data_IF_260146335971
#
_entry.id   IF_260146335971
#
_cell.length_a   1.000
_cell.length_b   1.000
_cell.length_c   1.000
_cell.angle_alpha   90.00
_cell.angle_beta   90.00
_cell.angle_gamma   90.00
#
_symmetry.space_group_name_H-M   'P 1'
#
loop_
_entity.id
_entity.type
_entity.pdbx_description
1 polymer ?
#
# COMPACT_ATOMS: atom_id res chain seq x y z
N UNK A 1 -5.29 21.28 -1.12
CA UNK A 1 -4.21 22.31 -1.82
C UNK A 1 -3.51 22.14 -0.69
N UNK A 2 -2.33 21.62 -0.93
CA UNK A 2 -1.20 21.34 -0.07
C UNK A 2 -0.24 22.46 0.20
N UNK A 3 -0.62 23.42 -0.22
CA UNK A 3 0.22 24.83 0.00
C UNK A 3 -0.57 25.36 1.49
N UNK A 4 -1.28 25.10 1.94
CA UNK A 4 -1.53 25.34 3.13
C UNK A 4 -0.63 24.58 4.40
N UNK A 5 0.10 23.90 4.21
CA UNK A 5 0.82 23.29 4.84
C UNK A 5 2.27 23.39 4.79
N UNK A 6 2.85 24.57 4.33
CA UNK A 6 4.17 25.10 4.37
C UNK A 6 5.20 24.64 3.35
N UNK A 7 4.69 23.71 2.45
CA UNK A 7 5.13 23.62 1.12
C UNK A 7 5.54 24.51 0.39
N UNK A 8 6.29 25.47 -0.33
CA UNK A 8 6.49 26.55 -0.27
C UNK A 8 5.93 26.79 -1.83
N UNK A 9 6.06 25.52 -2.65
CA UNK A 9 6.04 25.02 -4.01
C UNK A 9 5.79 23.69 -4.20
N UNK A 10 4.76 23.56 -4.53
CA UNK A 10 4.25 22.07 -4.99
C UNK A 10 3.79 21.64 -6.41
N UNK A 11 5.17 21.83 -7.06
CA UNK A 11 4.62 21.61 -8.62
C UNK A 11 3.56 20.40 -9.27
N UNK A 12 3.84 19.11 -8.71
CA UNK A 12 2.77 18.09 -8.97
C UNK A 12 3.46 16.67 -7.60
N UNK A 13 2.69 16.23 -7.28
CA UNK A 13 2.41 15.19 -6.03
C UNK A 13 3.07 13.87 -6.98
N UNK A 14 3.30 13.12 -6.58
CA UNK A 14 4.08 12.03 -7.30
C UNK A 14 2.61 11.27 -7.71
N UNK A 15 1.51 11.26 -6.93
CA UNK A 15 0.15 10.86 -7.15
C UNK A 15 -0.48 11.08 -8.59
N UNK A 16 -0.04 12.51 -8.52
CA UNK A 16 -0.79 12.99 -9.98
C UNK A 16 -0.02 13.00 -10.53
N UNK A 17 1.43 12.41 -10.82
CA UNK A 17 2.08 12.16 -11.97
C UNK A 17 1.82 11.00 -12.28
N UNK A 18 2.05 9.75 -11.29
CA UNK A 18 1.70 8.66 -11.68
C UNK A 18 0.20 7.90 -10.69
N UNK A 19 -1.00 8.22 -11.47
CA UNK A 19 -1.90 7.66 -10.15
C UNK A 19 -1.93 6.21 -10.26
N UNK A 20 -2.32 5.88 -8.80
CA UNK A 20 -2.48 4.50 -8.65
C UNK A 20 -1.14 4.03 -8.50
N UNK A 21 0.05 4.78 -8.40
CA UNK A 21 1.38 3.84 -8.04
C UNK A 21 1.57 2.93 -7.11
N UNK A 22 2.12 1.97 -6.86
CA UNK A 22 1.90 0.60 -5.79
C UNK A 22 3.30 0.97 -4.96
N UNK A 23 3.60 1.89 -3.86
CA UNK A 23 4.44 2.35 -3.01
C UNK A 23 5.36 1.41 -2.07
N UNK A 24 4.32 0.16 -1.39
CA UNK A 24 4.68 -0.87 -0.20
C UNK A 24 3.88 -1.82 -0.61
N UNK A 25 4.52 -2.83 -0.37
CA UNK A 25 4.09 -4.06 -0.55
C UNK A 25 4.53 -5.33 1.15
N UNK A 26 4.20 -5.99 1.01
CA UNK A 26 4.19 -7.09 2.45
C UNK A 26 5.18 -8.48 2.22
N UNK A 27 6.00 -8.51 2.38
CA UNK A 27 7.45 -9.56 2.00
C UNK A 27 7.53 -10.97 3.10
N UNK A 28 7.60 -11.88 2.79
CA UNK A 28 7.50 -12.93 3.84
C UNK A 28 8.63 -13.73 3.28
N UNK A 29 9.57 -14.17 3.51
CA UNK A 29 10.42 -15.19 3.35
C UNK A 29 9.83 -16.89 2.84
N UNK A 30 10.49 -17.47 1.97
CA UNK A 30 9.38 -19.03 1.80
C UNK A 30 9.79 -19.81 2.88
N UNK A 31 10.46 -19.62 3.51
CA UNK A 31 11.21 -20.58 4.85
C UNK A 31 9.77 -20.10 5.72
N UNK A 32 9.91 -18.74 5.96
CA UNK A 32 8.30 -18.33 6.99
C UNK A 32 7.10 -18.93 6.57
N UNK A 33 7.18 -18.31 5.13
CA UNK A 33 5.42 -19.17 4.84
C UNK A 33 5.02 -21.05 4.84
N UNK A 34 5.91 -21.49 4.49
CA UNK A 34 6.03 -23.30 4.74
C UNK A 34 5.99 -23.51 6.46
N UNK A 35 6.53 -22.76 7.25
CA UNK A 35 6.95 -22.88 8.38
C UNK A 35 5.57 -22.42 9.52
N UNK A 36 5.10 -21.54 8.80
CA UNK A 36 4.29 -21.14 9.71
C UNK A 36 2.51 -19.87 9.25
N UNK A 37 2.14 -20.57 7.81
CA UNK A 37 1.38 -20.21 6.82
C UNK A 37 0.02 -20.02 7.72
N UNK A 38 -0.46 -20.35 8.88
CA UNK A 38 -1.46 -20.20 9.67
C UNK A 38 -1.17 -18.53 10.26
N UNK A 39 -0.12 -18.28 10.35
CA UNK A 39 0.02 -17.17 11.53
C UNK A 39 0.28 -15.92 10.45
N UNK A 40 0.61 -16.46 9.10
CA UNK A 40 0.44 -15.03 8.00
C UNK A 40 -0.84 -15.41 7.57
N UNK A 41 -1.51 -16.02 7.28
CA UNK A 41 -3.00 -15.97 7.39
C UNK A 41 -4.05 -15.53 8.46
N UNK A 42 -3.56 -15.40 9.33
CA UNK A 42 -4.17 -15.20 10.77
C UNK A 42 -3.51 -13.42 10.88
N UNK A 43 -2.03 -13.21 10.33
CA UNK A 43 -1.92 -11.67 10.50
C UNK A 43 -2.44 -10.54 9.52
N UNK A 44 -2.76 -11.46 7.75
CA UNK A 44 -3.27 -10.84 6.73
C UNK A 44 -5.02 -10.60 6.68
N UNK A 45 -5.61 -11.47 7.61
CA UNK A 45 -6.82 -11.30 8.04
C UNK A 45 -6.90 -10.18 9.02
N UNK A 46 -6.19 -10.24 10.08
CA UNK A 46 -5.97 -8.79 10.87
C UNK A 46 -5.68 -7.28 9.93
N UNK A 47 -4.54 -7.57 9.23
CA UNK A 47 -4.80 -6.36 8.48
C UNK A 47 -5.84 -6.09 7.56
N UNK A 48 -6.31 -6.46 6.88
CA UNK A 48 -7.40 -6.73 6.10
C UNK A 48 -8.67 -5.36 7.24
N UNK A 49 -9.10 -6.25 8.19
CA UNK A 49 -9.77 -5.69 9.16
C UNK A 49 -9.23 -4.71 9.56
N UNK A 50 -8.07 -4.17 9.68
CA UNK A 50 -7.18 -3.02 10.33
C UNK A 50 -8.18 -2.15 8.53
N UNK A 51 -7.52 -2.31 7.40
CA UNK A 51 -7.97 -1.24 6.14
C UNK A 51 -9.17 -0.96 6.22
N UNK A 52 -10.68 -1.59 6.69
CA UNK A 52 -11.47 -1.63 6.77
C UNK A 52 -12.32 -1.04 7.90
N UNK A 53 -11.38 -0.71 9.00
CA UNK A 53 -11.81 0.12 10.53
C UNK A 53 -11.01 1.64 9.72
N UNK A 54 -9.74 1.54 9.06
CA UNK A 54 -9.67 2.60 8.76
C UNK A 54 -10.17 3.68 7.97
N UNK A 55 -10.68 2.65 6.91
CA UNK A 55 -11.89 3.08 5.48
C UNK A 55 -13.23 4.24 6.89
N UNK A 56 -13.52 3.18 7.67
CA UNK A 56 -14.79 3.58 8.06
C UNK A 56 -14.25 4.71 9.64
N UNK A 57 -13.21 5.14 9.77
CA UNK A 57 -12.75 5.39 11.21
C UNK A 57 -11.10 6.82 11.05
N UNK A 58 -11.23 7.03 9.92
CA UNK A 58 -10.07 7.78 9.56
C UNK A 58 -9.50 8.70 10.27
N UNK A 59 -10.88 9.52 11.13
CA UNK A 59 -10.45 10.38 11.98
C UNK A 59 -9.50 10.04 13.07
N UNK A 60 -10.09 8.80 13.47
CA UNK A 60 -9.65 8.31 15.01
C UNK A 60 -8.21 7.54 14.55
N UNK A 61 -8.12 6.64 13.14
CA UNK A 61 -7.23 6.36 12.53
C UNK A 61 -6.19 7.15 12.56
N UNK A 62 -6.02 8.33 12.16
CA UNK A 62 -4.95 9.11 11.95
C UNK A 62 -3.83 10.15 13.46
N UNK A 63 -5.17 9.61 14.64
CA UNK A 63 -3.91 10.01 15.80
C UNK A 63 -3.58 8.92 16.35
N UNK A 64 -2.84 8.16 15.69
CA UNK A 64 -1.99 6.84 15.82
C UNK A 64 -0.80 7.44 14.75
N UNK A 65 -0.76 7.87 13.78
CA UNK A 65 0.44 8.60 12.83
C UNK A 65 1.38 9.42 13.94
N UNK A 66 1.37 10.10 14.68
CA UNK A 66 2.19 11.11 14.93
C UNK A 66 3.09 10.07 16.67
N UNK A 67 2.17 9.11 17.02
CA UNK A 67 3.04 7.76 18.02
C UNK A 67 3.79 7.37 17.24
N UNK A 68 4.00 6.81 16.08
CA UNK A 68 5.08 5.84 15.11
C UNK A 68 5.64 6.48 14.11
N UNK A 69 5.37 7.51 13.84
CA UNK A 69 6.16 8.46 12.96
C UNK A 69 6.95 10.16 13.57
N UNK A 70 6.17 10.32 14.54
CA UNK A 70 7.22 11.58 15.49
C UNK A 70 6.27 12.70 14.39
N UNK A 71 5.42 12.31 13.47
CA UNK A 71 4.94 13.28 12.36
C UNK A 71 4.08 14.80 13.67
N UNK A 72 3.78 15.80 13.14
CA UNK A 72 2.89 16.66 14.05
C UNK A 72 1.40 16.14 13.77
N UNK A 73 0.13 16.14 14.69
CA UNK A 73 -0.81 15.93 14.60
C UNK A 73 -1.89 16.54 13.46
N UNK A 74 -1.52 18.08 13.41
CA UNK A 74 -2.19 19.00 12.31
C UNK A 74 -1.81 18.25 10.81
N UNK A 75 -0.25 17.70 10.60
CA UNK A 75 0.00 17.10 9.74
C UNK A 75 -0.14 15.61 9.48
N UNK A 76 -0.76 14.98 10.31
CA UNK A 76 -1.09 13.41 10.35
C UNK A 76 -2.78 13.89 9.70
N UNK A 77 -3.66 14.62 10.30
CA UNK A 77 -4.60 15.02 9.23
C UNK A 77 -5.30 15.10 8.52
N UNK A 78 -4.14 15.86 7.71
CA UNK A 78 -3.77 16.46 6.51
C UNK A 78 -3.65 15.68 5.38
N UNK A 79 -2.27 14.85 6.09
CA UNK A 79 -1.73 13.55 5.08
C UNK A 79 -2.57 12.55 4.37
N UNK A 80 -2.18 12.93 2.72
CA UNK A 80 -2.83 11.78 1.90
C UNK A 80 -2.69 9.98 2.63
N UNK A 81 -4.22 9.84 2.93
CA UNK A 81 -3.96 8.26 3.12
C UNK A 81 -4.22 7.87 1.81
N UNK A 82 -3.86 6.01 1.74
CA UNK A 82 -4.09 5.29 0.67
C UNK A 82 -5.95 4.79 0.57
N UNK A 83 -5.96 4.66 -0.50
CA UNK A 83 -7.42 4.06 -0.78
C UNK A 83 -6.86 2.36 0.04
N UNK A 84 -8.32 2.20 0.89
CA UNK A 84 -7.52 0.91 1.47
C UNK A 84 -8.74 -0.01 1.19
N UNK A 85 -8.37 -0.85 0.31
CA UNK A 85 -9.28 -2.21 0.20
C UNK A 85 -9.29 -3.61 1.16
N UNK A 86 -9.03 -4.53 -0.02
CA UNK A 86 -8.97 -6.07 0.59
C UNK A 86 -7.94 -6.57 0.62
N UNK A 87 -6.71 -5.25 0.72
CA UNK A 87 -5.08 -5.92 0.35
C UNK A 87 -4.73 -6.16 -0.89
N UNK A 88 -5.17 -6.42 -1.79
CA UNK A 88 -5.07 -7.00 -3.13
C UNK A 88 -4.66 -5.58 -4.44
N UNK A 89 -3.61 -5.81 -4.80
CA UNK A 89 -3.88 -4.56 -5.48
C UNK A 89 -4.14 -4.40 -7.56
N UNK A 90 -4.59 -3.59 -8.17
CA UNK A 90 -4.83 -4.10 -8.97
C UNK A 90 -4.01 -4.26 -10.12
N UNK A 91 -3.89 -5.82 -10.64
CA UNK A 91 -2.93 -5.99 -11.97
C UNK A 91 -2.35 -5.10 -12.89
N UNK A 92 -3.26 -4.53 -13.38
CA UNK A 92 -3.08 -3.31 -14.34
C UNK A 92 -2.32 -2.20 -13.51
N UNK A 93 -2.03 -2.33 -12.27
CA UNK A 93 -0.67 -1.05 -11.75
C UNK A 93 0.17 -1.83 -11.66
N UNK A 94 0.12 -2.76 -10.81
CA UNK A 94 1.44 -3.93 -11.03
C UNK A 94 1.95 -3.98 -12.21
N UNK A 95 1.46 -4.10 -13.34
CA UNK A 95 2.03 -4.31 -14.89
C UNK A 95 2.34 -2.89 -15.13
N UNK A 96 1.83 -1.88 -15.07
CA UNK A 96 2.09 0.06 -15.28
C UNK A 96 3.65 0.03 -14.78
N UNK A 97 4.02 -0.36 -13.72
CA UNK A 97 5.36 -0.32 -13.03
C UNK A 97 6.04 -0.94 -13.08
N UNK A 98 5.71 -2.32 -13.89
CA UNK A 98 7.31 -2.77 -14.66
C UNK A 98 7.64 -2.26 -16.28
N UNK A 99 6.13 -1.63 -16.75
CA UNK A 99 6.27 -1.09 -17.52
C UNK A 99 7.45 0.32 -17.70
N UNK A 100 7.51 1.03 -16.50
CA UNK A 100 8.40 1.69 -16.14
C UNK A 100 9.51 1.21 -16.19
N UNK A 101 9.43 0.56 -15.08
CA UNK A 101 11.22 -0.23 -15.25
C UNK A 101 11.71 -1.17 -15.88
N UNK A 102 10.76 -1.29 -17.68
CA UNK A 102 11.83 -1.99 -18.71
C UNK A 102 12.23 -0.58 -19.54
N UNK A 103 11.11 0.41 -19.38
CA UNK A 103 11.65 1.58 -20.30
C UNK A 103 12.54 2.46 -19.86
N UNK A 104 13.15 2.16 -18.46
CA UNK A 104 14.31 2.97 -17.59
C UNK A 104 15.37 2.19 -17.84
N UNK A 105 15.00 0.97 -18.23
CA UNK A 105 16.17 -0.32 -18.19
C UNK A 105 16.85 -1.13 -16.89
N UNK A 106 16.00 -1.26 -15.57
CA UNK A 106 15.72 -1.38 -14.79
C UNK A 106 15.32 -2.99 -14.32
N UNK A 107 14.34 -3.15 -15.70
CA UNK A 107 13.87 -4.59 -15.72
C UNK A 107 13.73 -5.06 -16.91
N UNK A 108 14.22 -6.35 -17.40
CA UNK A 108 14.61 -6.55 -19.31
C UNK A 108 13.44 -6.68 -19.24
N UNK A 109 12.52 -7.63 -18.72
CA UNK A 109 10.65 -8.08 -19.75
C UNK A 109 10.25 -7.82 -18.60
N UNK A 110 8.75 -8.41 -18.85
CA UNK A 110 7.75 -8.05 -17.64
C UNK A 110 7.92 -9.99 -16.85
N UNK A 111 7.65 -9.80 -15.91
CA UNK A 111 7.46 -10.90 -14.76
C UNK A 111 5.96 -11.23 -14.41
N UNK A 112 5.40 -12.26 -14.54
CA UNK A 112 3.99 -12.87 -14.57
C UNK A 112 3.87 -12.54 -12.94
N UNK A 113 2.63 -11.92 -12.61
CA UNK A 113 2.15 -11.54 -11.16
C UNK A 113 2.56 -12.36 -10.03
N UNK A 114 1.82 -13.70 -10.93
CA UNK A 114 1.90 -15.25 -9.87
C UNK A 114 3.01 -15.10 -9.46
N UNK A 115 4.38 -14.97 -9.97
CA UNK A 115 5.72 -15.24 -9.60
C UNK A 115 5.84 -14.43 -8.35
N UNK A 116 5.48 -13.14 -8.20
CA UNK A 116 5.87 -11.66 -7.57
C UNK A 116 4.52 -12.10 -6.08
N UNK A 117 3.48 -12.50 -6.81
CA UNK A 117 2.43 -12.01 -5.51
C UNK A 117 1.56 -13.40 -5.52
N UNK A 118 1.69 -13.75 -3.72
CA UNK A 118 0.92 -14.56 -3.74
C UNK A 118 -0.48 -14.22 -2.78
N UNK A 119 -1.80 -13.71 -3.70
CA UNK A 119 -3.21 -13.90 -3.21
C UNK A 119 -3.83 -15.04 -1.90
N UNK A 120 -3.16 -15.93 -2.07
CA UNK A 120 -3.42 -17.26 -1.37
C UNK A 120 -3.88 -16.94 -0.31
N UNK A 121 -2.55 -16.39 0.21
CA UNK A 121 -2.55 -15.87 2.25
C UNK A 121 -3.68 -15.32 2.38
N UNK A 122 -4.42 -14.35 1.40
CA UNK A 122 -5.38 -13.07 2.28
C UNK A 122 -6.76 -13.97 2.20
N UNK A 123 -7.66 -13.32 2.89
CA UNK A 123 -9.18 -13.45 3.02
C UNK A 123 -9.35 -13.85 1.64
N UNK A 124 -10.81 -14.68 1.85
CA UNK A 124 -11.51 -14.89 0.46
C UNK A 124 -12.25 -13.53 0.12
N UNK A 125 -12.34 -13.12 -0.83
CA UNK A 125 -13.34 -12.04 -1.67
C UNK A 125 -14.59 -11.86 -0.74
N UNK A 126 -15.52 -10.99 -0.20
CA UNK A 126 -16.53 -11.67 -0.26
C UNK A 126 -17.39 -10.72 -1.28
N UNK A 127 -18.03 -11.34 -2.64
CA UNK A 127 -18.84 -10.74 -3.41
C UNK A 127 -19.44 -10.16 -2.86
#
# INVERSE_FOLDING_TARGET
>A
MLEMHGASRLLISFNDAIPGYIFSGLFFTDTYLKAHPQNVRAFLRGLVKAFDYIKHNERHARKWIPKYTGVEMQVAMKSALRHFEDGREPEQQIYKQQDIMINIGRLPKRIPIEKIVDYSYLPVRKE
#
